data_IF_749580097441
#
_entry.id   IF_749580097441
#
_cell.length_a   1.000
_cell.length_b   1.000
_cell.length_c   1.000
_cell.angle_alpha   90.00
_cell.angle_beta   90.00
_cell.angle_gamma   90.00
#
_symmetry.space_group_name_H-M   'P 1'
#
loop_
_entity.id
_entity.type
_entity.pdbx_description
1 polymer ?
#
# COMPACT_ATOMS: atom_id res chain seq x y z
N UNK A 1 7.55 -20.49 16.79
CA UNK A 1 7.84 -21.04 15.46
C UNK A 1 6.65 -20.19 14.61
N UNK A 2 7.77 -20.18 13.30
CA UNK A 2 6.99 -18.87 12.32
C UNK A 2 5.99 -19.87 11.25
N UNK A 3 5.12 -19.28 11.17
CA UNK A 3 3.91 -19.49 9.80
C UNK A 3 3.84 -19.03 8.91
N UNK A 4 3.58 -18.94 7.24
CA UNK A 4 3.09 -18.48 6.76
C UNK A 4 1.28 -18.53 6.51
N UNK A 5 0.46 -17.90 5.83
CA UNK A 5 -0.68 -16.96 5.81
C UNK A 5 -1.73 -18.80 5.29
N UNK A 6 -1.14 -19.36 3.81
CA UNK A 6 -1.14 -20.52 3.23
C UNK A 6 -1.64 -21.76 4.24
N UNK A 7 -0.63 -21.84 5.19
CA UNK A 7 -0.60 -23.17 6.23
C UNK A 7 -1.84 -23.00 7.15
N UNK A 8 -1.86 -21.88 7.27
CA UNK A 8 -2.84 -21.77 9.05
C UNK A 8 -3.65 -22.44 9.28
N UNK A 9 -4.99 -22.74 7.95
CA UNK A 9 -5.93 -23.70 7.65
C UNK A 9 -5.26 -25.05 8.30
N UNK A 10 -4.05 -25.41 7.86
CA UNK A 10 -3.72 -27.00 8.36
C UNK A 10 -3.14 -26.83 9.37
N UNK A 11 -2.49 -25.51 9.84
CA UNK A 11 -2.47 -25.55 11.44
C UNK A 11 -3.41 -25.82 12.37
N UNK A 12 -4.41 -25.37 12.49
CA UNK A 12 -5.63 -25.40 12.89
C UNK A 12 -6.55 -26.35 13.31
N UNK A 13 -6.24 -27.13 12.04
CA UNK A 13 -6.94 -28.62 12.05
C UNK A 13 -5.84 -29.19 12.95
N UNK A 14 -4.86 -28.89 13.50
CA UNK A 14 -4.69 -29.98 13.97
C UNK A 14 -4.26 -29.58 15.48
N UNK A 15 -4.98 -28.33 15.56
CA UNK A 15 -5.07 -27.75 17.05
C UNK A 15 -4.83 -26.29 16.76
N UNK A 16 -4.74 -25.81 18.54
CA UNK A 16 -4.50 -24.40 18.47
C UNK A 16 -3.43 -24.44 19.52
N UNK A 17 -2.55 -23.57 18.91
CA UNK A 17 -1.28 -23.12 19.81
C UNK A 17 -2.05 -21.70 20.88
N UNK A 18 -1.05 -21.75 22.56
CA UNK A 18 -1.89 -20.73 23.43
C UNK A 18 -1.54 -19.33 22.91
N UNK A 19 -0.96 -18.96 21.88
CA UNK A 19 -0.11 -18.09 21.62
C UNK A 19 -0.14 -17.97 19.94
N UNK A 20 -0.72 -16.51 19.53
CA UNK A 20 -0.59 -16.38 17.97
C UNK A 20 -0.12 -14.64 18.30
N UNK A 21 0.62 -14.60 17.20
CA UNK A 21 1.45 -13.25 16.96
C UNK A 21 1.28 -12.99 15.49
N UNK A 22 -0.14 -12.06 15.05
CA UNK A 22 -0.15 -11.68 13.79
C UNK A 22 0.24 -10.20 13.27
N UNK A 23 1.04 -10.62 12.16
CA UNK A 23 1.43 -9.41 11.95
C UNK A 23 2.19 -8.57 9.99
N UNK A 24 1.88 -7.61 9.99
CA UNK A 24 1.75 -7.65 8.76
C UNK A 24 0.91 -5.93 8.30
N UNK A 25 0.91 -5.33 7.17
CA UNK A 25 0.08 -4.56 6.76
C UNK A 25 -1.45 -4.53 6.10
N UNK A 26 -1.23 -5.95 5.36
CA UNK A 26 -2.26 -6.10 4.75
C UNK A 26 -3.82 -6.47 5.46
N UNK A 27 -4.06 -5.82 6.12
CA UNK A 27 -5.31 -5.37 6.83
C UNK A 27 -6.28 -6.58 6.86
N UNK A 28 -6.57 -6.98 5.46
CA UNK A 28 -7.56 -7.64 5.03
C UNK A 28 -7.62 -8.96 5.63
N UNK A 29 -5.93 -9.46 5.27
CA UNK A 29 -5.51 -10.89 5.71
C UNK A 29 -5.60 -10.76 6.68
N UNK A 30 -4.58 -9.83 7.83
CA UNK A 30 -4.92 -10.17 9.08
C UNK A 30 -5.88 -10.47 9.70
N UNK A 31 -7.05 -9.60 9.13
CA UNK A 31 -8.37 -9.86 10.03
C UNK A 31 -9.25 -11.30 9.67
N UNK A 32 -8.97 -11.46 8.26
CA UNK A 32 -9.36 -13.27 8.06
C UNK A 32 -8.48 -14.20 8.83
N UNK A 33 -6.80 -13.76 9.10
CA UNK A 33 -6.60 -14.67 9.60
C UNK A 33 -6.74 -14.49 11.18
N UNK A 34 -6.99 -13.71 11.77
CA UNK A 34 -7.84 -13.63 13.21
C UNK A 34 -9.06 -14.10 13.54
N UNK A 35 -10.02 -13.55 12.37
CA UNK A 35 -11.11 -14.53 12.47
C UNK A 35 -11.06 -16.04 12.71
N UNK A 36 -10.54 -16.60 11.50
CA UNK A 36 -10.18 -18.11 11.43
C UNK A 36 -9.68 -18.19 13.01
N UNK A 37 -8.67 -18.30 13.55
CA UNK A 37 -8.06 -18.11 14.96
C UNK A 37 -9.42 -18.17 15.89
N UNK A 38 -10.39 -16.84 16.11
CA UNK A 38 -11.21 -16.94 16.61
C UNK A 38 -12.34 -17.81 16.68
N UNK A 39 -12.44 -18.28 15.47
CA UNK A 39 -13.87 -19.09 14.97
C UNK A 39 -13.37 -20.63 15.86
N UNK A 40 -12.12 -20.67 15.04
CA UNK A 40 -11.16 -22.81 16.11
C UNK A 40 -11.21 -22.31 17.35
N UNK A 41 -11.13 -21.13 18.29
CA UNK A 41 -10.76 -20.73 19.39
C UNK A 41 -12.38 -20.82 20.20
N UNK A 42 -13.38 -20.63 19.74
CA UNK A 42 -14.48 -20.41 19.81
C UNK A 42 -15.01 -21.98 20.03
N UNK A 43 -15.16 -22.78 19.10
CA UNK A 43 -15.05 -23.93 18.38
C UNK A 43 -14.51 -24.85 19.69
N UNK A 44 -13.44 -24.22 20.14
CA UNK A 44 -12.50 -25.43 21.16
C UNK A 44 -13.01 -25.03 22.90
N UNK A 45 -14.16 -24.12 22.99
CA UNK A 45 -14.32 -23.64 23.91
C UNK A 45 -13.75 -22.46 24.51
N UNK A 46 -13.04 -21.52 24.04
CA UNK A 46 -12.48 -20.11 24.70
C UNK A 46 -14.15 -19.24 24.31
N UNK A 47 -14.53 -18.90 25.36
CA UNK A 47 -15.68 -18.32 25.38
C UNK A 47 -15.98 -17.37 25.88
N UNK A 48 -14.96 -16.92 26.73
CA UNK A 48 -14.26 -15.75 27.32
C UNK A 48 -13.80 -14.81 26.56
N UNK A 49 -14.01 -13.78 26.45
CA UNK A 49 -13.35 -12.93 25.01
C UNK A 49 -12.95 -11.36 25.94
N UNK A 50 -11.62 -10.89 26.35
CA UNK A 50 -11.00 -9.59 26.51
C UNK A 50 -9.88 -9.24 25.43
N UNK A 51 -10.74 -7.95 24.94
CA UNK A 51 -9.93 -7.13 24.06
C UNK A 51 -8.78 -5.81 24.96
N UNK A 52 -7.86 -5.85 24.08
CA UNK A 52 -6.48 -4.88 25.04
C UNK A 52 -6.02 -4.36 23.70
N UNK A 53 -6.33 -2.58 23.68
CA UNK A 53 -5.72 -1.87 22.97
C UNK A 53 -4.66 -1.18 22.97
N UNK A 54 -3.24 -0.98 23.00
CA UNK A 54 -2.00 -0.37 23.56
C UNK A 54 -2.36 1.00 23.20
N UNK A 55 -2.54 2.00 24.03
CA UNK A 55 -2.39 3.23 23.96
C UNK A 55 -1.24 4.26 24.46
N UNK A 56 -1.33 5.27 24.59
CA UNK A 56 -0.59 5.61 25.66
C UNK A 56 -0.91 5.60 26.98
N UNK A 57 0.06 5.25 27.68
CA UNK A 57 -0.40 5.30 29.25
C UNK A 57 -0.92 3.81 29.28
N UNK A 58 -0.76 2.83 28.91
CA UNK A 58 -1.38 1.32 28.84
C UNK A 58 -0.58 1.08 30.13
N UNK A 59 -2.01 0.32 30.90
CA UNK A 59 -1.67 -0.54 32.17
C UNK A 59 -1.54 -2.01 31.44
N UNK A 60 -0.33 -2.32 31.49
CA UNK A 60 0.69 -3.95 31.08
C UNK A 60 0.07 -5.23 31.89
N UNK A 61 -0.29 -4.20 33.41
CA UNK A 61 -0.90 -5.51 34.42
C UNK A 61 -1.84 -5.73 34.63
N UNK A 62 -2.76 -5.15 33.82
CA UNK A 62 -3.78 -5.81 33.66
C UNK A 62 -4.08 -6.65 32.36
N UNK A 63 -3.20 -6.35 31.72
CA UNK A 63 -3.07 -7.34 30.37
C UNK A 63 -2.81 -8.91 31.07
N UNK A 64 -1.42 -8.65 31.79
CA UNK A 64 -1.06 -9.61 32.65
C UNK A 64 -1.90 -10.78 33.47
N UNK A 65 -3.07 -9.61 34.41
CA UNK A 65 -3.99 -10.52 35.42
C UNK A 65 -4.74 -11.24 34.68
N UNK A 66 -5.44 -10.70 33.28
CA UNK A 66 -6.32 -11.33 32.31
C UNK A 66 -5.71 -12.58 32.21
N UNK A 67 -4.53 -12.59 31.34
CA UNK A 67 -3.79 -13.46 31.01
C UNK A 67 -3.93 -14.94 31.98
N UNK A 68 -3.54 -14.72 33.52
CA UNK A 68 -3.23 -15.48 34.43
C UNK A 68 -4.45 -15.92 35.26
N UNK A 69 -5.38 -15.01 34.98
CA UNK A 69 -6.82 -15.66 35.63
C UNK A 69 -7.05 -16.69 35.36
N UNK A 70 -7.84 -17.48 36.27
CA UNK A 70 -7.88 -18.93 35.72
C UNK A 70 -9.80 -18.41 35.88
N UNK A 71 -10.60 -19.09 35.29
CA UNK A 71 -12.12 -18.30 35.72
C UNK A 71 -12.63 -19.42 36.19
N UNK A 72 -12.85 -19.15 36.94
CA UNK A 72 -13.87 -19.96 38.56
C UNK A 72 -15.22 -20.93 38.10
N UNK A 73 -15.76 -20.62 36.68
CA UNK A 73 -16.68 -21.62 36.14
C UNK A 73 -15.80 -22.99 34.86
N UNK A 74 -14.30 -22.33 34.98
CA UNK A 74 -13.99 -23.47 33.95
C UNK A 74 -13.83 -22.94 32.11
N UNK A 75 -14.47 -22.05 32.32
CA UNK A 75 -14.29 -21.11 30.97
C UNK A 75 -12.88 -20.62 30.80
N UNK A 76 -12.78 -21.29 29.38
CA UNK A 76 -11.56 -20.96 28.66
C UNK A 76 -11.63 -19.38 28.17
N UNK A 77 -10.29 -18.63 28.11
CA UNK A 77 -10.28 -17.31 27.92
C UNK A 77 -9.86 -17.32 26.43
N UNK A 78 -9.97 -16.16 25.56
CA UNK A 78 -9.14 -15.58 24.41
C UNK A 78 -8.80 -14.21 24.98
N UNK A 79 -7.50 -13.66 25.07
CA UNK A 79 -7.27 -12.57 25.61
C UNK A 79 -6.75 -12.33 23.82
N UNK A 80 -7.01 -10.96 23.27
CA UNK A 80 -6.93 -9.89 22.20
C UNK A 80 -5.79 -8.72 22.66
N UNK A 81 -4.86 -8.68 22.54
CA UNK A 81 -3.72 -7.49 22.27
C UNK A 81 -3.39 -7.13 21.03
N UNK A 82 -4.55 -5.73 20.86
CA UNK A 82 -3.63 -5.24 19.81
C UNK A 82 -2.55 -3.93 19.80
N UNK A 83 -1.19 -3.61 19.28
CA UNK A 83 -0.39 -2.91 19.39
C UNK A 83 -0.27 -1.97 18.17
N UNK A 84 -1.04 -1.06 17.68
CA UNK A 84 -1.00 -0.47 16.34
C UNK A 84 0.59 -0.12 16.34
N UNK A 85 0.78 0.93 17.34
CA UNK A 85 2.44 1.53 16.86
C UNK A 85 3.70 0.16 16.94
N UNK A 86 3.26 -0.38 17.08
CA UNK A 86 4.24 -2.05 16.61
C UNK A 86 5.16 -1.56 17.77
N UNK A 87 5.31 -0.99 18.55
CA UNK A 87 6.35 -0.68 19.86
C UNK A 87 5.65 0.03 20.78
N UNK A 88 5.64 -1.55 21.71
CA UNK A 88 5.54 -1.68 23.29
C UNK A 88 6.09 -0.85 24.27
N UNK A 89 7.36 -0.57 23.98
CA UNK A 89 8.35 0.43 25.13
C UNK A 89 8.76 -0.75 25.79
N UNK A 90 9.65 -0.12 26.56
CA UNK A 90 10.01 -0.82 27.89
C UNK A 90 9.32 -1.83 28.87
N UNK A 91 8.52 -1.32 29.29
CA UNK A 91 7.70 -2.19 30.02
C UNK A 91 6.84 -3.06 29.36
N UNK A 92 6.24 -2.47 28.08
CA UNK A 92 5.61 -3.83 27.51
C UNK A 92 6.16 -4.77 26.55
N UNK A 93 7.82 -4.34 26.41
CA UNK A 93 8.69 -5.27 26.33
C UNK A 93 8.46 -6.23 27.38
N UNK A 94 9.13 -5.89 28.46
CA UNK A 94 9.08 -6.82 30.43
C UNK A 94 7.90 -7.72 29.76
N UNK A 95 6.57 -7.07 29.59
CA UNK A 95 4.93 -7.81 30.14
C UNK A 95 5.18 -8.80 29.06
N UNK A 96 5.57 -8.45 27.51
CA UNK A 96 5.09 -9.37 27.20
C UNK A 96 6.39 -10.71 26.78
N UNK A 97 7.16 -10.17 27.33
CA UNK A 97 8.30 -11.55 27.42
C UNK A 97 7.61 -12.64 28.94
N UNK A 98 7.04 -12.00 29.54
CA UNK A 98 6.19 -12.56 30.96
C UNK A 98 4.85 -13.08 29.93
N UNK A 99 4.36 -12.54 29.22
CA UNK A 99 3.04 -13.51 29.22
C UNK A 99 3.49 -14.47 28.13
N UNK A 100 4.71 -14.67 27.50
CA UNK A 100 5.31 -15.66 26.48
C UNK A 100 5.86 -16.91 27.51
N UNK A 101 6.05 -16.52 28.32
CA UNK A 101 7.01 -17.53 29.17
C UNK A 101 5.39 -18.35 30.44
N UNK A 102 4.06 -17.44 30.46
CA UNK A 102 3.29 -17.76 31.02
C UNK A 102 2.38 -18.66 30.08
N UNK A 103 2.27 -18.90 28.99
CA UNK A 103 1.27 -19.96 28.18
C UNK A 103 0.98 -20.99 28.68
N UNK A 104 -0.07 -21.13 29.06
CA UNK A 104 -1.33 -22.50 29.32
C UNK A 104 -2.16 -22.58 28.38
N UNK A 105 -2.80 -23.57 28.90
CA UNK A 105 -4.20 -24.61 27.76
C UNK A 105 -5.40 -23.65 28.14
N UNK A 106 -5.83 -22.84 29.36
CA UNK A 106 -6.80 -22.37 29.76
C UNK A 106 -6.81 -21.04 28.77
N UNK A 107 -6.17 -20.11 28.17
CA UNK A 107 -5.77 -18.74 28.33
C UNK A 107 -5.08 -19.00 26.47
N UNK A 108 -5.91 -18.32 25.38
CA UNK A 108 -5.43 -18.38 23.89
C UNK A 108 -4.80 -16.83 23.97
N UNK A 109 -3.58 -16.76 24.04
CA UNK A 109 -3.53 -15.11 23.62
C UNK A 109 -3.01 -14.81 21.73
N UNK A 110 -4.22 -13.92 21.66
CA UNK A 110 -3.74 -13.29 20.14
C UNK A 110 -3.28 -12.19 20.02
N UNK A 111 -1.82 -12.06 19.71
CA UNK A 111 -1.39 -10.41 19.64
C UNK A 111 -1.50 -9.66 18.09
N UNK A 112 -1.97 -8.77 17.67
CA UNK A 112 -1.62 -8.14 16.60
C UNK A 112 -0.43 -6.99 16.46
N UNK A 113 -0.32 -6.78 15.28
CA UNK A 113 0.96 -5.94 15.19
C UNK A 113 1.04 -5.35 13.73
N UNK A 114 1.50 -4.19 13.41
CA UNK A 114 1.75 -3.76 11.86
C UNK A 114 3.05 -4.54 12.04
N UNK A 115 3.14 -4.38 10.05
CA UNK A 115 4.34 -4.68 10.00
C UNK A 115 5.90 -4.03 10.91
N UNK A 116 6.65 -5.19 10.82
CA UNK A 116 7.61 -4.73 12.00
C UNK A 116 9.15 -4.95 10.90
N UNK A 117 9.86 -4.33 11.44
CA UNK A 117 11.03 -3.84 10.63
C UNK A 117 12.20 -5.11 11.29
N UNK A 118 13.28 -5.27 10.39
CA UNK A 118 14.18 -6.90 11.04
C UNK A 118 14.74 -6.61 12.34
N UNK A 119 15.22 -5.43 12.74
CA UNK A 119 15.69 -4.90 13.84
C UNK A 119 14.58 -5.35 15.31
N UNK A 120 13.40 -5.01 14.55
CA UNK A 120 12.00 -5.34 15.68
C UNK A 120 11.78 -6.61 15.82
N UNK A 121 11.62 -7.91 14.48
CA UNK A 121 11.99 -8.95 14.65
C UNK A 121 13.07 -9.59 15.49
N UNK A 122 14.03 -9.10 15.76
CA UNK A 122 15.27 -9.55 16.08
C UNK A 122 15.32 -9.54 17.50
N UNK A 123 14.34 -8.77 18.27
CA UNK A 123 14.18 -7.35 19.47
C UNK A 123 13.66 -9.53 20.77
N UNK A 124 14.34 -9.36 21.60
CA UNK A 124 14.23 -9.65 23.01
C UNK A 124 12.39 -10.33 23.28
N UNK A 125 12.01 -9.18 23.27
CA UNK A 125 10.23 -9.60 23.45
C UNK A 125 9.37 -10.36 22.24
N UNK A 126 9.95 -10.01 20.78
CA UNK A 126 8.97 -10.52 19.81
C UNK A 126 9.78 -12.21 19.55
N UNK A 127 10.55 -12.35 20.03
CA UNK A 127 11.63 -13.32 19.63
C UNK A 127 11.01 -14.27 20.66
N UNK A 128 10.47 -13.96 22.34
CA UNK A 128 10.35 -14.41 23.18
C UNK A 128 9.17 -14.99 23.01
N UNK A 129 7.93 -14.38 21.76
CA UNK A 129 6.74 -14.36 21.55
C UNK A 129 6.41 -15.21 20.88
N UNK A 130 7.60 -15.87 20.01
CA UNK A 130 8.15 -16.34 18.61
C UNK A 130 8.05 -18.01 18.76
N UNK A 131 8.98 -17.67 19.60
CA UNK A 131 9.40 -19.12 20.29
C UNK A 131 8.16 -20.18 21.10
N UNK A 132 7.12 -19.35 21.99
CA UNK A 132 6.67 -19.78 22.58
C UNK A 132 5.28 -20.13 22.07
N UNK A 133 5.30 -19.32 20.94
CA UNK A 133 3.69 -19.47 20.14
C UNK A 133 4.00 -19.59 18.74
N UNK A 134 3.06 -19.12 17.72
CA UNK A 134 3.18 -19.20 16.30
C UNK A 134 3.06 -17.42 15.57
N UNK A 135 3.93 -17.42 15.55
CA UNK A 135 3.95 -15.90 14.28
C UNK A 135 3.70 -16.22 13.23
N UNK A 136 2.52 -15.76 12.87
CA UNK A 136 2.28 -15.12 11.45
C UNK A 136 2.15 -14.03 10.66
N UNK A 137 3.38 -13.99 10.04
CA UNK A 137 3.56 -12.73 8.63
C UNK A 137 2.31 -12.37 7.95
N UNK A 138 2.04 -11.78 7.64
CA UNK A 138 0.69 -11.58 6.55
C UNK A 138 1.69 -10.14 5.75
N UNK A 139 2.05 -10.96 4.40
CA UNK A 139 2.47 -9.88 3.59
C UNK A 139 1.46 -9.53 2.62
N UNK A 140 1.78 -8.21 1.89
CA UNK A 140 0.84 -7.53 0.90
C UNK A 140 0.88 -8.52 -0.65
N UNK A 141 -0.44 -8.78 -1.13
CA UNK A 141 -0.19 -9.34 -2.15
C UNK A 141 0.49 -8.49 -3.02
N UNK A 142 1.32 -9.05 -3.99
CA UNK A 142 1.97 -8.09 -5.39
C UNK A 142 0.93 -8.00 -5.96
N UNK A 143 1.31 -6.61 -7.11
CA UNK A 143 -0.02 -6.59 -7.99
C UNK A 143 0.04 -7.55 -9.50
N UNK A 144 0.97 -8.34 -9.16
CA UNK A 144 1.52 -9.54 -10.43
C UNK A 144 0.71 -10.94 -10.16
N UNK A 145 0.22 -10.62 -8.43
CA UNK A 145 -0.64 -11.87 -8.18
C UNK A 145 -1.97 -11.35 -7.92
N UNK A 146 -2.18 -10.06 -7.86
CA UNK A 146 -3.86 -10.00 -7.85
C UNK A 146 -4.66 -10.62 -8.72
N UNK A 147 -4.56 -10.67 -9.71
CA UNK A 147 -5.44 -11.08 -10.75
C UNK A 147 -5.84 -13.04 -10.11
N UNK A 148 -4.83 -13.61 -9.90
CA UNK A 148 -4.92 -15.04 -9.46
C UNK A 148 -5.78 -14.96 -7.72
N UNK A 149 -5.14 -14.10 -6.54
CA UNK A 149 -5.96 -13.95 -5.93
C UNK A 149 -7.41 -13.67 -5.85
N UNK A 150 -7.91 -13.15 -6.80
CA UNK A 150 -9.45 -12.57 -7.54
C UNK A 150 -9.86 -13.88 -7.56
N UNK A 151 -9.21 -14.91 -8.48
CA UNK A 151 -9.85 -15.82 -8.72
C UNK A 151 -9.97 -16.72 -8.38
N UNK A 152 -8.97 -16.65 -7.06
CA UNK A 152 -9.05 -17.75 -5.88
C UNK A 152 -10.60 -17.32 -4.96
N UNK A 153 -10.61 -16.23 -4.97
CA UNK A 153 -11.88 -15.38 -4.17
C UNK A 153 -13.19 -15.83 -4.84
N UNK A 154 -13.36 -15.76 -6.05
CA UNK A 154 -14.41 -15.76 -7.15
C UNK A 154 -14.96 -17.53 -6.60
N UNK A 155 -13.97 -18.49 -6.80
CA UNK A 155 -13.95 -19.45 -6.88
C UNK A 155 -14.52 -20.28 -4.95
N UNK A 156 -13.89 -19.40 -4.23
CA UNK A 156 -14.49 -19.49 -2.78
C UNK A 156 -15.98 -19.45 -2.44
N UNK A 157 -16.53 -18.31 -3.63
CA UNK A 157 -18.12 -18.89 -3.30
C UNK A 157 -18.51 -19.02 -4.73
N UNK A 158 -18.39 -20.09 -4.86
CA UNK A 158 -18.82 -21.19 -6.34
C UNK A 158 -18.75 -20.11 -8.00
N UNK A 159 -18.43 -19.01 -7.97
CA UNK A 159 -17.80 -18.50 -8.95
C UNK A 159 -16.98 -18.51 -9.71
N UNK A 160 -16.79 -18.34 -11.01
CA UNK A 160 -15.67 -18.24 -11.83
C UNK A 160 -15.35 -17.56 -13.15
N UNK A 161 -14.58 -16.74 -13.64
CA UNK A 161 -14.52 -16.13 -14.66
C UNK A 161 -14.51 -17.21 -16.32
N UNK A 162 -14.66 -17.07 -17.18
CA UNK A 162 -14.72 -17.87 -18.11
C UNK A 162 -13.10 -17.81 -18.51
N UNK A 163 -13.25 -19.07 -19.50
CA UNK A 163 -11.94 -19.69 -19.58
C UNK A 163 -10.85 -18.63 -20.63
N UNK A 164 -9.46 -19.24 -20.68
CA UNK A 164 -9.22 -18.21 -21.79
C UNK A 164 -8.54 -16.80 -21.62
N UNK A 165 -8.74 -16.01 -22.61
CA UNK A 165 -8.10 -15.07 -23.22
C UNK A 165 -9.40 -13.72 -22.15
N UNK A 166 -10.58 -13.85 -22.61
CA UNK A 166 -11.72 -13.21 -22.02
C UNK A 166 -11.73 -13.19 -20.14
N UNK A 167 -11.54 -14.45 -19.71
CA UNK A 167 -11.10 -14.52 -17.94
C UNK A 167 -9.93 -14.03 -17.88
N UNK A 168 -8.94 -13.92 -18.25
CA UNK A 168 -7.66 -12.86 -17.65
C UNK A 168 -8.47 -11.91 -17.76
N UNK A 169 -8.56 -11.03 -18.94
CA UNK A 169 -8.58 -9.72 -19.25
C UNK A 169 -10.43 -9.50 -18.13
N UNK A 170 -11.09 -10.36 -17.52
CA UNK A 170 -11.77 -10.02 -16.62
C UNK A 170 -11.25 -10.03 -15.11
N UNK A 171 -10.11 -10.73 -14.86
CA UNK A 171 -9.32 -10.71 -13.35
C UNK A 171 -8.36 -9.78 -13.47
N UNK A 172 -7.61 -9.35 -14.71
CA UNK A 172 -6.36 -8.01 -14.91
C UNK A 172 -7.88 -6.71 -14.54
N UNK A 173 -8.87 -7.11 -14.97
CA UNK A 173 -9.74 -5.23 -14.99
C UNK A 173 -10.23 -5.46 -13.85
N UNK A 174 -10.67 -6.30 -12.76
CA UNK A 174 -10.84 -6.47 -11.10
C UNK A 174 -9.47 -5.76 -10.80
N UNK A 175 -8.47 -6.48 -10.74
CA UNK A 175 -7.25 -6.23 -10.27
C UNK A 175 -6.50 -4.13 -10.61
N UNK A 176 -6.88 -4.10 -11.66
CA UNK A 176 -6.27 -2.41 -11.80
C UNK A 176 -7.47 -1.78 -11.60
N UNK A 177 -8.69 -2.28 -11.17
CA UNK A 177 -10.11 -1.07 -10.67
C UNK A 177 -9.27 -0.84 -9.05
N UNK A 178 -8.99 -2.01 -8.29
CA UNK A 178 -9.15 -2.37 -6.89
C UNK A 178 -7.23 -1.57 -6.41
N UNK A 179 -6.20 -1.91 -7.48
CA UNK A 179 -5.16 -1.13 -6.95
C UNK A 179 -4.15 -1.52 -6.12
N UNK A 180 -4.44 -2.75 -5.65
CA UNK A 180 -4.14 -3.38 -4.36
C UNK A 180 -4.84 -3.14 -3.14
N UNK A 181 -5.80 -1.97 -3.41
CA UNK A 181 -6.59 -1.97 -2.48
C UNK A 181 -7.79 -3.16 -2.01
N UNK A 182 -6.86 -4.82 -1.24
CA UNK A 182 -7.39 -6.04 -1.13
C UNK A 182 -9.35 -5.82 -0.39
N UNK A 183 -9.35 -5.07 0.42
CA UNK A 183 -10.24 -4.78 0.70
C UNK A 183 -11.45 -4.51 -0.44
N UNK A 184 -10.99 -3.34 -0.90
CA UNK A 184 -12.18 -3.15 -2.04
C UNK A 184 -12.41 -4.00 -3.23
N UNK A 185 -11.23 -5.09 -3.30
CA UNK A 185 -11.19 -6.34 -4.17
C UNK A 185 -12.24 -7.23 -3.77
N UNK A 186 -11.80 -7.10 -2.48
CA UNK A 186 -13.23 -8.68 -1.46
C UNK A 186 -14.57 -8.00 -1.93
N UNK A 187 -15.13 -6.62 -1.50
CA UNK A 187 -16.02 -6.05 -1.00
C UNK A 187 -16.75 -6.24 -2.75
N UNK A 188 -16.11 -5.86 -4.11
CA UNK A 188 -16.70 -6.63 -5.18
C UNK A 188 -16.55 -7.86 -5.56
N UNK A 189 -15.20 -8.60 -4.91
CA UNK A 189 -15.85 -9.87 -5.22
C UNK A 189 -17.13 -10.71 -4.64
N UNK A 190 -17.71 -9.76 -3.33
CA UNK A 190 -18.84 -10.27 -2.43
C UNK A 190 -20.10 -9.39 -3.48
N UNK A 191 -20.14 -8.30 -4.10
CA UNK A 191 -21.51 -7.94 -4.90
C UNK A 191 -21.15 -8.63 -5.80
N UNK A 192 -20.60 -9.01 -6.86
CA UNK A 192 -20.64 -10.11 -7.82
C UNK A 192 -21.29 -11.44 -7.16
N UNK A 193 -20.65 -11.88 -6.23
CA UNK A 193 -21.77 -13.15 -5.65
C UNK A 193 -22.85 -12.43 -5.36
N UNK A 194 -23.52 -11.41 -4.82
CA UNK A 194 -24.86 -10.70 -5.00
C UNK A 194 -25.46 -10.71 -5.94
N UNK A 195 -25.20 -10.31 -6.57
CA UNK A 195 -25.41 -9.62 -8.02
C UNK A 195 -25.79 -11.08 -9.17
N UNK A 196 -24.88 -11.99 -9.27
CA UNK A 196 -24.86 -13.36 -10.28
C UNK A 196 -25.10 -14.39 -9.63
N UNK A 197 -25.54 -15.54 -9.74
CA UNK A 197 -25.72 -17.03 -8.99
C UNK A 197 -24.19 -17.74 -9.49
N UNK A 198 -23.74 -18.64 -8.66
CA UNK A 198 -22.63 -19.45 -8.66
C UNK A 198 -22.80 -19.98 -10.37
N UNK A 199 -21.42 -20.11 -10.68
CA UNK A 199 -21.36 -20.21 -12.18
C UNK A 199 -20.08 -19.36 -12.98
N UNK A 200 -20.34 -19.34 -13.94
CA UNK A 200 -19.09 -18.58 -14.97
C UNK A 200 -19.75 -17.19 -14.95
N UNK A 201 -18.83 -16.17 -15.08
CA UNK A 201 -19.09 -14.53 -14.95
C UNK A 201 -18.36 -14.28 -16.26
N UNK A 202 -19.14 -13.97 -17.13
CA UNK A 202 -19.03 -13.05 -18.21
C UNK A 202 -17.73 -11.96 -17.95
N UNK A 203 -17.31 -11.20 -19.35
CA UNK A 203 -15.99 -10.35 -18.86
C UNK A 203 -17.40 -9.02 -18.78
N UNK A 204 -18.42 -8.93 -19.43
CA UNK A 204 -19.98 -7.71 -19.65
C UNK A 204 -20.06 -7.62 -18.07
N UNK A 205 -20.48 -8.67 -17.64
CA UNK A 205 -20.97 -8.70 -16.17
C UNK A 205 -19.81 -8.47 -14.91
N UNK A 206 -18.73 -8.79 -14.99
CA UNK A 206 -17.80 -8.53 -14.07
C UNK A 206 -17.77 -6.70 -14.69
N UNK A 207 -17.40 -6.15 -15.54
CA UNK A 207 -17.20 -4.66 -16.50
C UNK A 207 -18.38 -3.75 -15.52
N UNK A 208 -19.94 -4.10 -15.91
CA UNK A 208 -21.01 -3.43 -15.14
C UNK A 208 -21.00 -3.57 -14.04
N UNK A 209 -20.45 -4.48 -12.96
CA UNK A 209 -20.31 -4.80 -11.56
C UNK A 209 -19.26 -3.64 -10.71
N UNK A 210 -18.07 -3.64 -11.63
CA UNK A 210 -17.18 -3.09 -11.10
C UNK A 210 -16.37 -2.19 -11.40
N UNK A 211 -17.65 -1.09 -12.53
CA UNK A 211 -17.09 0.15 -13.26
C UNK A 211 -17.60 1.09 -12.22
N UNK A 212 -17.61 1.40 -10.88
CA UNK A 212 -17.62 2.67 -10.05
C UNK A 212 -16.87 2.30 -8.97
N UNK A 213 -16.06 1.47 -8.27
CA UNK A 213 -15.33 1.20 -7.57
C UNK A 213 -13.94 0.85 -7.40
N UNK A 214 -12.95 2.13 -7.47
CA UNK A 214 -11.72 1.81 -7.53
C UNK A 214 -11.45 2.84 -6.42
N UNK A 215 -11.33 2.55 -5.45
CA UNK A 215 -10.31 2.62 -3.71
C UNK A 215 -9.09 3.01 -4.19
N UNK A 216 -8.51 3.64 -4.49
CA UNK A 216 -6.81 4.24 -5.07
C UNK A 216 -6.15 4.74 -3.51
N UNK A 217 -4.75 3.80 -3.42
CA UNK A 217 -4.04 4.50 -2.72
C UNK A 217 -3.03 5.34 -2.88
N UNK A 218 -3.18 6.61 -2.10
CA UNK A 218 -2.89 7.80 -2.82
C UNK A 218 -0.81 7.91 -2.63
N UNK A 219 -0.81 7.01 -1.94
CA UNK A 219 0.81 6.04 -2.09
C UNK A 219 1.16 5.81 -2.77
N UNK A 220 0.53 4.33 -3.27
CA UNK A 220 0.42 4.02 -4.90
C UNK A 220 0.87 4.81 -6.59
N UNK A 221 0.18 5.81 -5.86
CA UNK A 221 0.29 6.82 -7.02
C UNK A 221 1.47 7.34 -7.36
N UNK A 222 2.37 7.16 -6.50
CA UNK A 222 3.53 7.56 -6.46
C UNK A 222 4.90 6.72 -7.15
N UNK A 223 4.18 5.16 -6.94
CA UNK A 223 4.39 3.76 -8.00
C UNK A 223 3.86 4.00 -9.65
N UNK A 224 2.86 4.64 -9.98
CA UNK A 224 2.79 5.02 -11.47
C UNK A 224 3.75 5.85 -11.81
N UNK A 225 3.67 6.67 -10.91
CA UNK A 225 4.52 8.27 -11.72
C UNK A 225 5.63 7.84 -11.73
N UNK A 226 6.68 7.22 -10.59
CA UNK A 226 8.05 6.52 -11.27
C UNK A 226 8.17 5.83 -12.28
N UNK A 227 7.14 4.68 -12.09
CA UNK A 227 7.47 3.78 -13.65
C UNK A 227 6.66 4.51 -14.77
N UNK A 228 6.36 5.84 -15.02
CA UNK A 228 5.94 6.51 -16.19
C UNK A 228 4.66 5.53 -17.12
N UNK A 229 4.04 5.03 -15.95
CA UNK A 229 2.67 4.25 -16.70
C UNK A 229 1.77 5.30 -16.34
N UNK A 230 1.62 6.02 -17.48
CA UNK A 230 0.43 7.60 -17.58
C UNK A 230 -1.17 6.94 -17.56
N UNK A 231 -1.20 6.06 -17.95
CA UNK A 231 -2.64 5.20 -17.95
C UNK A 231 -3.27 4.81 -16.63
N UNK A 232 -2.29 4.40 -16.21
CA UNK A 232 -2.35 4.46 -14.61
C UNK A 232 -2.94 4.96 -13.46
N UNK A 233 -1.82 6.07 -13.94
CA UNK A 233 -1.86 7.51 -13.32
C UNK A 233 -2.92 8.31 -13.41
N UNK A 234 -3.61 8.21 -14.40
CA UNK A 234 -4.19 9.30 -14.77
C UNK A 234 -5.79 8.69 -14.23
N UNK A 235 -6.09 6.96 -14.33
CA UNK A 235 -6.97 6.04 -13.67
C UNK A 235 -7.33 6.21 -12.26
N UNK A 236 -6.18 6.65 -11.52
CA UNK A 236 -5.65 6.80 -10.02
C UNK A 236 -6.17 8.25 -9.32
N UNK A 237 -5.33 8.96 -10.40
CA UNK A 237 -6.23 10.38 -9.98
C UNK A 237 -7.90 10.56 -10.33
N UNK A 238 -8.42 10.42 -11.52
CA UNK A 238 -9.77 10.18 -11.59
C UNK A 238 -10.57 9.48 -10.43
N UNK A 239 -9.62 8.33 -10.22
CA UNK A 239 -10.56 7.73 -9.06
C UNK A 239 -10.29 8.04 -7.80
N UNK A 240 -9.18 8.99 -6.88
CA UNK A 240 -9.04 9.35 -5.95
C UNK A 240 -10.30 11.12 -6.20
N UNK A 241 -10.04 11.77 -6.93
CA UNK A 241 -11.03 12.59 -7.26
C UNK A 241 -12.45 12.21 -7.32
N UNK A 242 -12.53 10.90 -7.75
CA UNK A 242 -13.85 10.43 -7.63
C UNK A 242 -14.63 10.16 -6.16
N UNK A 243 -13.71 9.58 -5.39
CA UNK A 243 -13.68 9.08 -3.90
C UNK A 243 -13.94 10.22 -2.91
N UNK A 244 -13.60 11.52 -3.42
CA UNK A 244 -13.73 12.84 -2.49
C UNK A 244 -12.16 13.49 -1.62
N UNK A 245 -11.06 12.32 -2.05
CA UNK A 245 -10.22 12.26 -1.70
C UNK A 245 -9.86 13.59 -1.43
N UNK A 246 -8.86 14.30 -0.76
CA UNK A 246 -8.64 15.59 -0.62
C UNK A 246 -7.26 15.56 -1.24
N UNK A 247 -7.10 16.85 -1.93
CA UNK A 247 -6.47 17.20 -3.10
C UNK A 247 -5.10 17.88 -2.35
N UNK A 248 -4.74 17.65 -1.09
CA UNK A 248 -3.58 18.47 -0.38
C UNK A 248 -2.73 17.27 0.17
N UNK A 249 -4.12 15.95 0.34
CA UNK A 249 -3.51 14.81 0.57
C UNK A 249 -2.51 14.38 -0.73
N UNK A 250 -2.85 14.03 -2.11
CA UNK A 250 -2.37 13.63 -2.79
C UNK A 250 -1.40 15.01 -3.49
N UNK A 251 -1.78 16.04 -3.36
CA UNK A 251 0.03 16.62 -3.63
C UNK A 251 0.41 16.83 -2.87
N UNK A 252 0.45 16.40 -1.14
CA UNK A 252 1.98 16.13 -0.29
C UNK A 252 2.41 15.07 -0.53
N UNK A 253 2.00 13.65 -1.19
CA UNK A 253 2.65 12.53 -1.25
C UNK A 253 3.26 12.90 -2.74
N UNK A 254 2.73 13.49 -3.88
CA UNK A 254 3.37 13.58 -4.93
C UNK A 254 4.39 14.76 -4.95
N UNK A 255 4.51 15.56 -4.50
CA UNK A 255 5.83 16.75 -3.82
C UNK A 255 6.83 15.90 -2.83
N UNK A 256 6.44 15.14 -2.22
CA UNK A 256 7.55 14.36 -1.01
C UNK A 256 8.14 13.37 -2.61
N UNK A 257 7.96 12.83 -3.28
CA UNK A 257 8.34 11.94 -4.03
C UNK A 257 9.19 13.05 -4.80
N UNK A 258 8.66 13.90 -5.16
CA UNK A 258 9.15 14.83 -6.35
C UNK A 258 10.46 15.60 -5.55
N UNK A 259 10.96 15.66 -4.10
CA UNK A 259 11.58 15.96 -3.72
C UNK A 259 12.79 14.81 -3.22
N UNK A 260 12.38 14.00 -2.84
CA UNK A 260 12.92 12.45 -3.00
C UNK A 260 13.83 11.99 -4.30
N UNK A 261 13.25 12.34 -5.50
CA UNK A 261 13.93 12.60 -6.77
C UNK A 261 14.71 13.32 -6.74
N UNK A 262 15.05 14.80 -6.41
CA UNK A 262 15.59 15.73 -6.73
C UNK A 262 16.55 15.71 -5.54
N UNK A 263 16.81 15.51 -4.80
CA UNK A 263 17.90 14.89 -3.44
C UNK A 263 18.70 13.71 -4.06
N UNK A 264 17.93 12.74 -4.30
CA UNK A 264 18.86 11.68 -5.31
C UNK A 264 19.59 12.13 -6.34
N UNK A 265 19.12 12.95 -7.15
CA UNK A 265 19.47 13.78 -8.39
C UNK A 265 21.07 14.03 -8.16
N UNK A 266 20.50 15.32 -7.35
CA UNK A 266 21.79 15.40 -6.75
C UNK A 266 23.05 15.52 -6.46
N UNK A 267 22.79 14.19 -5.18
CA UNK A 267 23.60 13.54 -4.72
C UNK A 267 24.10 12.23 -5.60
N UNK A 268 23.73 12.02 -6.97
CA UNK A 268 24.55 11.22 -7.96
C UNK A 268 25.28 12.11 -8.71
N UNK A 269 24.57 13.43 -9.21
CA UNK A 269 25.31 14.43 -9.76
C UNK A 269 26.70 15.02 -9.12
N UNK A 270 26.83 15.27 -7.55
CA UNK A 270 27.64 14.84 -6.57
C UNK A 270 28.60 13.42 -6.54
N UNK A 271 28.68 12.51 -7.03
CA UNK A 271 29.16 11.43 -7.31
C UNK A 271 28.73 10.18 -6.00
N UNK A 272 27.96 10.39 -5.51
CA UNK A 272 27.52 9.49 -4.35
C UNK A 272 26.68 8.18 -5.35
N UNK A 273 26.85 7.30 -4.40
CA UNK A 273 26.15 5.74 -5.00
C UNK A 273 24.45 6.24 -5.17
N UNK A 274 24.08 5.69 -6.31
CA UNK A 274 22.57 5.16 -6.26
C UNK A 274 22.01 4.70 -4.83
N UNK A 275 22.56 3.53 -4.80
CA UNK A 275 22.22 2.94 -3.49
C UNK A 275 22.44 3.49 -2.44
N UNK A 276 23.06 3.86 -1.99
CA UNK A 276 23.07 4.77 -0.37
C UNK A 276 22.47 5.78 -0.52
N UNK A 277 22.11 6.52 -1.43
CA UNK A 277 21.32 7.76 -1.51
C UNK A 277 19.95 7.19 -1.34
N UNK A 278 19.17 6.12 -2.39
CA UNK A 278 17.95 5.76 -2.11
C UNK A 278 17.88 5.01 -0.24
N UNK A 279 18.86 4.53 0.36
CA UNK A 279 19.03 4.23 1.88
C UNK A 279 18.46 5.43 2.63
N UNK A 280 19.85 6.50 2.34
CA UNK A 280 19.53 7.60 2.85
C UNK A 280 17.95 8.36 2.99
N UNK A 281 17.40 8.51 1.65
CA UNK A 281 16.17 9.10 1.36
C UNK A 281 15.11 8.16 2.32
N UNK A 282 15.51 6.67 2.48
CA UNK A 282 14.13 5.86 3.30
C UNK A 282 13.41 5.29 1.99
N UNK A 283 13.96 5.03 0.79
CA UNK A 283 13.43 4.69 -0.07
C UNK A 283 13.01 2.79 0.22
N UNK A 284 12.38 2.68 -0.13
CA UNK A 284 11.76 1.07 0.48
C UNK A 284 10.85 0.78 -0.57
N UNK A 285 10.96 -0.83 -0.48
CA UNK A 285 9.70 -1.61 -1.52
C UNK A 285 10.16 -1.85 -2.95
N UNK A 286 8.46 -1.69 -3.85
CA UNK A 286 8.85 -1.69 -5.20
C UNK A 286 9.23 -0.09 -5.82
N UNK A 287 9.32 0.71 -4.83
CA UNK A 287 9.60 2.05 -5.60
C UNK A 287 11.17 2.13 -5.65
N UNK A 288 11.79 0.91 -4.76
CA UNK A 288 13.26 1.30 -5.01
C UNK A 288 14.15 0.77 -6.51
N UNK A 289 13.28 0.00 -6.94
CA UNK A 289 13.34 -0.41 -8.19
C UNK A 289 13.23 0.50 -9.74
N UNK A 290 11.93 1.58 -8.98
CA UNK A 290 11.60 2.38 -9.82
C UNK A 290 12.27 3.57 -9.91
N UNK A 291 13.17 4.17 -8.90
CA UNK A 291 13.94 5.13 -9.05
C UNK A 291 14.88 5.68 -10.42
N UNK A 292 15.53 4.70 -10.24
CA UNK A 292 16.62 4.71 -11.42
C UNK A 292 16.60 4.99 -12.80
N UNK A 293 15.16 4.09 -12.63
CA UNK A 293 14.26 4.63 -14.48
C UNK A 293 13.65 6.01 -14.14
N UNK A 294 13.30 5.73 -13.08
CA UNK A 294 12.58 7.69 -13.07
C UNK A 294 13.72 9.01 -13.32
N UNK A 295 14.71 8.78 -12.48
CA UNK A 295 16.30 9.44 -12.60
C UNK A 295 16.55 9.59 -14.26
N UNK A 296 16.38 8.84 -14.84
CA UNK A 296 16.76 8.46 -16.34
C UNK A 296 15.70 9.66 -17.07
N UNK A 297 14.72 9.79 -16.96
CA UNK A 297 13.96 10.29 -17.60
C UNK A 297 13.54 11.74 -17.51
N UNK A 298 13.86 12.15 -16.26
CA UNK A 298 13.52 13.41 -15.61
C UNK A 298 14.97 14.17 -15.64
N UNK A 299 14.79 15.78 -15.70
CA UNK A 299 16.06 16.58 -15.40
C UNK A 299 15.61 17.15 -14.22
N UNK A 300 16.72 17.65 -13.43
CA UNK A 300 17.14 18.60 -12.54
C UNK A 300 16.26 19.14 -12.52
N UNK A 301 16.53 20.47 -13.58
CA UNK A 301 15.69 21.53 -13.97
C UNK A 301 14.20 21.02 -14.38
N UNK A 302 13.75 20.28 -14.61
CA UNK A 302 12.46 19.68 -14.76
C UNK A 302 12.05 19.44 -13.26
N UNK A 303 12.27 18.89 -12.12
CA UNK A 303 12.27 18.68 -10.97
C UNK A 303 11.98 19.89 -10.32
N UNK A 304 12.85 20.64 -10.17
CA UNK A 304 12.62 22.21 -10.06
C UNK A 304 11.40 22.90 -10.78
N UNK A 305 11.00 22.65 -11.60
CA UNK A 305 9.73 22.93 -12.22
C UNK A 305 8.33 22.52 -11.60
N UNK A 306 8.61 21.20 -11.41
CA UNK A 306 7.67 20.48 -10.96
C UNK A 306 7.12 20.98 -9.30
N UNK A 307 8.37 21.27 -8.50
CA UNK A 307 8.17 22.01 -7.40
C UNK A 307 7.58 23.52 -7.19
N UNK A 308 7.89 23.91 -8.29
CA UNK A 308 7.70 25.47 -8.31
C UNK A 308 5.85 25.39 -8.62
N UNK A 309 5.01 24.77 -9.60
CA UNK A 309 4.17 23.80 -9.89
C UNK A 309 3.33 23.81 -8.62
N UNK A 310 3.88 22.61 -8.09
CA UNK A 310 3.65 22.61 -6.50
C UNK A 310 3.27 23.54 -5.69
N UNK A 311 4.63 24.50 -5.39
CA UNK A 311 3.87 25.65 -4.49
C UNK A 311 3.03 26.61 -4.98
N UNK A 312 2.55 26.51 -6.44
CA UNK A 312 1.04 27.08 -6.35
C UNK A 312 0.10 26.58 -6.71
N UNK A 313 -0.06 25.40 -6.28
CA UNK A 313 -1.28 24.29 -6.57
C UNK A 313 -1.59 24.17 -4.85
N UNK A 314 -0.18 24.29 -4.11
CA UNK A 314 -0.47 24.21 -2.61
C UNK A 314 -1.24 25.57 -2.22
N UNK A 315 -0.78 26.62 -2.82
CA UNK A 315 -2.21 27.90 -2.03
C UNK A 315 -3.06 27.74 -2.65
N UNK A 316 -3.47 27.14 -4.43
CA UNK A 316 -4.92 27.51 -4.37
C UNK A 316 -5.48 25.90 -4.02
N UNK A 317 -5.12 25.23 -3.99
CA UNK A 317 -5.70 23.74 -2.15
C UNK A 317 -6.56 24.59 -1.16
N UNK A 318 -5.14 25.07 -0.52
CA UNK A 318 -5.71 25.84 0.68
C UNK A 318 -6.10 27.37 0.45
N UNK A 319 -7.03 27.61 -0.51
CA UNK A 319 -7.99 28.75 -0.83
C UNK A 319 -7.06 30.02 -0.48
N UNK A 320 -5.56 30.25 -0.66
CA UNK A 320 -4.88 31.38 -0.42
C UNK A 320 -4.45 31.93 -2.29
N UNK A 321 -5.24 31.29 -3.16
CA UNK A 321 -5.17 32.40 -4.46
C UNK A 321 -5.63 33.43 -4.26
N UNK A 322 -5.43 34.58 -3.64
CA UNK A 322 -6.13 36.11 -3.41
C UNK A 322 -5.72 36.80 -4.87
N UNK A 323 -6.00 36.41 -5.77
CA UNK A 323 -5.53 37.27 -7.21
C UNK A 323 -6.86 36.93 -8.31
N UNK A 324 -7.56 38.20 -8.87
CA UNK A 324 -8.27 38.45 -9.81
C UNK A 324 -7.78 37.33 -10.89
N UNK A 325 -8.73 36.40 -11.62
CA UNK A 325 -8.22 35.57 -12.72
C UNK A 325 -7.62 36.56 -13.58
N UNK A 326 -6.15 36.59 -13.55
CA UNK A 326 -5.67 37.14 -14.56
C UNK A 326 -4.72 36.47 -15.80
N UNK A 327 -4.69 36.34 -16.61
CA UNK A 327 -4.36 35.82 -17.98
C UNK A 327 -2.79 35.52 -18.25
N UNK A 328 -2.40 34.51 -17.28
CA UNK A 328 -1.05 34.59 -16.79
C UNK A 328 -1.09 33.11 -17.60
N UNK A 329 -0.41 32.87 -18.68
CA UNK A 329 -0.09 31.51 -18.79
C UNK A 329 0.72 30.58 -18.12
N UNK A 330 0.89 30.69 -16.75
CA UNK A 330 1.46 30.48 -15.60
C UNK A 330 0.57 30.07 -14.49
N UNK A 331 -0.61 30.47 -14.67
CA UNK A 331 -1.50 30.14 -12.98
C UNK A 331 -2.05 28.34 -13.22
N UNK A 332 -1.65 28.21 -12.29
CA UNK A 332 -2.57 26.55 -12.31
C UNK A 332 -3.89 26.39 -12.28
N UNK A 333 -4.26 25.44 -13.05
CA UNK A 333 -5.37 25.15 -13.67
C UNK A 333 -6.64 25.20 -12.52
N UNK A 334 -7.52 25.76 -13.18
CA UNK A 334 -8.76 26.01 -12.14
C UNK A 334 -9.13 25.33 -11.53
N UNK A 335 -8.88 23.81 -11.44
CA UNK A 335 -9.61 22.70 -10.70
C UNK A 335 -7.81 22.22 -10.50
N UNK A 336 -7.91 21.94 -8.98
CA UNK A 336 -6.81 21.55 -9.08
C UNK A 336 -6.25 20.10 -9.01
N UNK A 337 -7.59 19.02 -9.31
CA UNK A 337 -6.69 17.92 -9.65
C UNK A 337 -6.31 17.83 -11.61
N UNK A 338 -6.30 19.15 -12.10
CA UNK A 338 -5.71 19.21 -13.37
C UNK A 338 -4.28 19.42 -13.16
N UNK A 339 -3.87 20.21 -12.27
CA UNK A 339 -2.67 20.70 -11.73
C UNK A 339 -1.99 19.45 -11.30
N UNK A 340 -2.70 18.75 -10.56
CA UNK A 340 -2.14 17.62 -9.90
C UNK A 340 -1.67 16.70 -10.86
N UNK A 341 -2.85 16.22 -12.33
CA UNK A 341 -2.59 15.55 -12.87
C UNK A 341 -0.98 16.34 -14.13
N UNK A 342 -0.70 17.29 -14.06
CA UNK A 342 -0.04 18.01 -14.73
C UNK A 342 1.56 17.73 -13.92
N UNK A 343 1.26 18.08 -12.29
CA UNK A 343 2.49 17.89 -11.75
C UNK A 343 2.77 16.41 -11.94
N UNK A 344 2.03 15.25 -11.83
CA UNK A 344 2.57 13.68 -11.77
C UNK A 344 2.88 14.13 -13.19
N UNK A 345 2.45 14.11 -14.22
CA UNK A 345 2.93 13.95 -15.73
C UNK A 345 4.52 14.70 -15.75
N UNK A 346 5.06 15.49 -15.09
CA UNK A 346 6.32 16.11 -15.41
C UNK A 346 7.60 15.07 -15.18
N UNK A 347 7.12 14.00 -14.07
CA UNK A 347 8.02 12.78 -13.63
C UNK A 347 7.49 11.94 -14.54
N UNK A 348 6.43 11.52 -14.54
CA UNK A 348 6.10 10.14 -15.51
C UNK A 348 6.53 10.43 -17.45
N UNK A 349 5.97 11.44 -17.52
CA UNK A 349 6.33 11.55 -18.98
C UNK A 349 6.82 13.41 -19.25
N UNK A 350 7.78 13.46 -18.89
CA UNK A 350 7.92 14.58 -18.96
C UNK A 350 8.80 14.99 -20.48
N UNK A 351 7.80 16.15 -21.10
CA UNK A 351 8.42 16.32 -22.01
C UNK A 351 9.72 17.00 -22.76
N UNK A 352 10.07 16.13 -23.58
CA UNK A 352 11.61 16.16 -24.23
C UNK A 352 10.90 17.64 -24.78
N UNK A 353 12.21 18.47 -24.19
CA UNK A 353 12.60 19.90 -24.79
C UNK A 353 12.72 19.59 -26.75
N UNK A 354 12.26 20.31 -27.28
CA UNK A 354 12.38 19.98 -29.16
C UNK A 354 13.60 20.32 -29.44
N UNK A 355 14.33 19.59 -29.81
CA UNK A 355 16.08 19.41 -30.31
C UNK A 355 15.61 20.31 -31.30
N UNK A 356 17.02 21.19 -31.24
CA UNK A 356 16.74 22.57 -31.87
C UNK A 356 17.05 22.19 -32.97
N UNK A 357 17.14 22.70 -34.48
CA UNK A 357 16.74 22.04 -35.54
C UNK A 357 18.22 22.49 -35.81
N UNK A 358 18.89 21.32 -36.62
CA UNK A 358 20.28 21.12 -36.64
C UNK A 358 21.04 22.40 -37.09
N UNK A 359 21.86 23.17 -36.68
CA UNK A 359 22.85 24.48 -37.42
C UNK A 359 23.12 24.02 -38.89
N UNK A 360 22.94 25.23 -39.67
CA UNK A 360 22.89 25.00 -40.84
C UNK A 360 24.46 24.77 -41.31
N UNK A 361 24.90 23.92 -41.65
CA UNK A 361 25.91 23.71 -41.95
C UNK A 361 26.91 24.91 -42.67
N UNK A 362 27.75 25.35 -42.42
CA UNK A 362 28.50 26.63 -42.91
C UNK A 362 29.22 26.36 -44.19
N UNK A 363 28.68 26.45 -45.66
CA UNK A 363 29.32 26.58 -46.57
C UNK A 363 28.99 25.42 -47.91
N UNK A 364 27.95 25.98 -48.55
CA UNK A 364 27.88 26.03 -49.99
C UNK A 364 27.95 27.28 -50.54
N UNK A 365 27.92 28.32 -50.72
CA UNK A 365 28.24 29.64 -51.69
C UNK A 365 27.80 29.23 -52.70
N UNK A 366 26.82 30.01 -53.45
CA UNK A 366 26.32 29.59 -54.60
C UNK A 366 27.01 30.02 -55.54
N UNK A 367 27.49 29.48 -57.17
CA UNK A 367 28.05 30.26 -57.73
C UNK A 367 27.32 31.61 -57.84
N UNK A 368 28.43 32.96 -58.24
CA UNK A 368 27.91 33.92 -58.91
C UNK A 368 27.53 34.01 -60.16
N UNK A 369 26.21 34.45 -60.61
CA UNK A 369 25.99 34.83 -61.96
C UNK A 369 26.64 36.06 -62.44
N UNK A 370 27.86 35.66 -63.92
CA UNK A 370 27.94 36.62 -64.27
C UNK A 370 26.91 37.27 -65.01
N UNK A 371 26.68 38.74 -65.38
CA UNK A 371 26.43 39.11 -65.87
C UNK A 371 27.15 39.29 -67.59
N UNK A 372 25.55 39.35 -68.36
CA UNK A 372 26.08 39.40 -69.80
C UNK A 372 26.11 40.65 -70.12
#
# INVERSE_FOLDING_TARGET
MQLRLDALEAHLAKGLAGLYVVYGDEHLLAQEACDRIRATARAAGFTDRSVFTVERGFDWSSLLGASQSMSLFGDRQLVELRIPSGKPGKEGADALKALAAAVNEDVLTMITLPRLDAATQKSAWFTSLSDAGVALKIDPVERAQLPNWVGQRLAAQGQRVAAGEEGRRALAFIAERVEGNLLAAHQEIQKLGLLYPAGSLSFEQVQDAVLNVARYDVFKLNEAMLAGDVGRLSRMLDGLRGEGEAAVLVLWAVVEEVRTLLRIKRGVAAGKPLAMLVRENRVWGPRERLIGPALSRVSEGTLEKALALAARLDRQVKGLSGGTPGNHRNDPPPDPWDGLFELAMTVAAPKTSPVPPPRPRPGTAAPARRPA
#
